data_IF_947406661801
#
_entry.id   IF_947406661801
#
_cell.length_a   1.000
_cell.length_b   1.000
_cell.length_c   1.000
_cell.angle_alpha   90.00
_cell.angle_beta   90.00
_cell.angle_gamma   90.00
#
_symmetry.space_group_name_H-M   'P 1'
#
loop_
_entity.id
_entity.type
_entity.pdbx_description
1 polymer ?
#
# COMPACT_ATOMS: atom_id res chain seq x y z
N UNK A 1 -67.63 -12.17 1.37
CA UNK A 1 -66.64 -12.72 0.13
C UNK A 1 -65.21 -11.80 0.55
N UNK A 2 -64.46 -12.95 1.54
CA UNK A 2 -63.05 -11.92 1.88
C UNK A 2 -61.74 -12.28 1.47
N UNK A 3 -61.24 -11.81 0.36
CA UNK A 3 -59.87 -11.81 -0.49
C UNK A 3 -58.67 -11.33 0.70
N UNK A 4 -57.65 -12.24 1.10
CA UNK A 4 -56.57 -12.09 1.96
C UNK A 4 -55.52 -11.48 0.64
N UNK A 5 -54.73 -10.67 1.21
CA UNK A 5 -53.96 -9.45 0.94
C UNK A 5 -52.52 -10.89 1.37
N UNK A 6 -51.30 -11.13 0.59
CA UNK A 6 -50.56 -11.79 1.44
C UNK A 6 -49.86 -10.62 1.09
N UNK A 7 -48.87 -9.99 2.17
CA UNK A 7 -47.98 -9.37 2.56
C UNK A 7 -46.51 -10.30 2.16
N UNK A 8 -45.66 -9.99 0.96
CA UNK A 8 -44.12 -10.44 0.93
C UNK A 8 -43.01 -9.59 1.07
N UNK A 9 -43.02 -10.06 2.59
CA UNK A 9 -41.61 -9.28 2.85
C UNK A 9 -40.40 -9.94 2.10
N UNK A 10 -39.89 -8.57 1.31
CA UNK A 10 -38.61 -9.39 0.21
C UNK A 10 -37.59 -9.19 1.81
N UNK A 11 -37.05 -10.07 2.19
CA UNK A 11 -36.13 -9.77 3.08
C UNK A 11 -34.77 -9.41 2.12
N UNK A 12 -33.72 -8.22 1.90
CA UNK A 12 -32.60 -7.76 1.37
C UNK A 12 -31.47 -8.40 2.09
N UNK A 13 -31.26 -10.10 1.12
CA UNK A 13 -29.94 -10.31 2.40
C UNK A 13 -28.80 -9.75 1.92
N UNK A 14 -28.35 -8.81 2.46
CA UNK A 14 -26.98 -7.99 2.09
C UNK A 14 -25.91 -9.83 2.04
N UNK A 15 -25.35 -9.39 0.78
CA UNK A 15 -24.91 -10.84 0.72
C UNK A 15 -23.49 -10.27 1.01
N UNK A 16 -22.79 -10.68 2.46
CA UNK A 16 -22.02 -10.21 3.14
C UNK A 16 -20.72 -11.76 2.29
N UNK A 17 -19.85 -10.82 1.79
CA UNK A 17 -19.09 -12.07 0.87
C UNK A 17 -18.16 -12.66 1.69
N UNK A 18 -18.86 -13.81 2.30
CA UNK A 18 -17.56 -14.82 3.27
C UNK A 18 -16.92 -15.18 2.23
N UNK A 19 -15.30 -14.58 2.43
CA UNK A 19 -14.45 -15.56 2.16
C UNK A 19 -14.42 -17.13 2.43
N UNK A 20 -14.53 -17.76 1.63
CA UNK A 20 -14.04 -19.19 1.71
C UNK A 20 -12.59 -19.01 2.21
N UNK A 21 -12.29 -19.10 3.26
CA UNK A 21 -10.92 -19.73 4.44
C UNK A 21 -10.56 -20.84 3.62
N UNK A 22 -9.42 -21.30 3.06
CA UNK A 22 -8.97 -22.28 2.67
C UNK A 22 -9.47 -23.39 3.94
N UNK A 23 -9.56 -24.90 3.96
CA UNK A 23 -9.99 -25.66 4.43
C UNK A 23 -9.39 -25.77 5.63
N UNK A 24 -10.23 -25.40 7.33
CA UNK A 24 -9.59 -25.39 8.59
C UNK A 24 -9.02 -26.70 8.82
N UNK A 25 -7.89 -26.60 9.10
CA UNK A 25 -7.52 -28.22 9.73
C UNK A 25 -6.10 -28.90 9.10
N UNK A 26 -4.90 -28.02 8.18
CA UNK A 26 -3.99 -28.86 7.97
C UNK A 26 -2.92 -28.85 8.96
N UNK A 27 -1.76 -29.35 8.99
CA UNK A 27 -0.71 -29.10 9.82
C UNK A 27 -0.56 -27.95 10.28
N UNK A 28 -0.14 -27.25 11.17
CA UNK A 28 0.22 -25.62 11.54
C UNK A 28 2.02 -25.53 10.98
N UNK A 29 2.47 -24.97 10.26
CA UNK A 29 3.66 -24.46 9.95
C UNK A 29 4.91 -23.92 11.08
N UNK A 30 5.70 -24.64 11.60
CA UNK A 30 6.45 -23.75 12.06
C UNK A 30 7.87 -23.46 11.35
N UNK A 31 8.47 -22.23 11.32
CA UNK A 31 9.53 -21.67 10.57
C UNK A 31 10.58 -21.28 11.35
N UNK A 32 11.49 -22.14 11.73
CA UNK A 32 13.00 -22.00 12.19
C UNK A 32 14.29 -20.93 11.33
N UNK A 33 14.78 -19.83 11.99
CA UNK A 33 15.56 -18.91 10.96
C UNK A 33 16.35 -18.44 12.13
N UNK A 34 17.65 -18.00 11.38
CA UNK A 34 18.71 -16.93 12.12
C UNK A 34 18.28 -15.99 13.46
N UNK A 35 16.77 -15.44 11.78
CA UNK A 35 16.83 -14.08 12.49
C UNK A 35 15.45 -14.01 11.89
N UNK A 36 14.04 -13.47 12.79
CA UNK A 36 12.87 -13.27 12.15
C UNK A 36 13.08 -11.05 12.55
N UNK A 37 12.52 -10.46 11.53
CA UNK A 37 12.48 -8.86 11.52
C UNK A 37 10.93 -8.89 11.52
N UNK A 38 10.77 -8.80 12.92
CA UNK A 38 9.33 -8.77 13.45
C UNK A 38 8.50 -7.40 13.03
N UNK A 39 9.38 -6.31 12.64
CA UNK A 39 9.12 -5.29 12.04
C UNK A 39 7.65 -4.77 12.71
N UNK A 40 7.56 -4.53 14.12
CA UNK A 40 6.58 -3.92 14.83
C UNK A 40 6.67 -2.30 14.50
N UNK A 41 5.61 -1.31 14.34
CA UNK A 41 5.87 -0.12 14.35
C UNK A 41 6.21 0.38 15.20
N UNK A 42 5.78 0.44 16.43
CA UNK A 42 6.70 0.75 17.65
C UNK A 42 6.69 -0.67 18.70
N UNK A 43 8.50 -0.75 18.80
CA UNK A 43 8.44 -1.76 19.43
C UNK A 43 9.46 -2.74 18.87
N UNK A 44 9.55 -3.74 18.96
CA UNK A 44 10.44 -4.75 18.06
C UNK A 44 11.09 -4.81 16.70
N UNK A 45 11.99 -4.57 16.18
CA UNK A 45 12.82 -4.96 15.22
C UNK A 45 12.25 -6.55 14.76
N UNK A 46 13.46 -7.35 15.45
CA UNK A 46 13.78 -8.25 15.60
C UNK A 46 13.90 -9.26 16.74
N UNK A 47 13.90 -10.77 16.56
CA UNK A 47 14.18 -11.44 17.09
C UNK A 47 15.41 -12.61 16.61
N UNK A 48 16.08 -12.59 16.96
CA UNK A 48 17.16 -13.95 16.97
C UNK A 48 17.03 -15.25 17.33
N UNK A 49 17.26 -16.00 16.50
CA UNK A 49 17.41 -17.77 16.79
C UNK A 49 15.74 -18.18 16.49
N UNK A 50 14.71 -17.55 15.77
CA UNK A 50 13.76 -17.12 15.56
C UNK A 50 12.64 -18.98 15.91
N UNK A 51 11.61 -18.68 16.29
CA UNK A 51 10.62 -19.57 15.55
C UNK A 51 9.14 -18.93 15.36
N UNK A 52 8.96 -18.77 14.26
CA UNK A 52 7.80 -18.47 14.05
C UNK A 52 6.53 -19.51 13.58
N UNK A 53 5.23 -19.42 14.18
CA UNK A 53 4.48 -20.42 14.36
C UNK A 53 3.47 -19.91 13.40
N UNK A 54 2.76 -20.84 12.74
CA UNK A 54 1.68 -20.20 12.12
C UNK A 54 0.74 -21.30 11.60
N UNK A 55 -0.74 -20.77 11.57
CA UNK A 55 -1.80 -21.55 11.83
C UNK A 55 -3.15 -20.73 10.54
N UNK A 56 -3.94 -21.70 9.94
CA UNK A 56 -4.88 -21.19 9.54
C UNK A 56 -4.28 -20.07 8.32
N UNK A 57 -3.11 -20.08 8.00
CA UNK A 57 -2.51 -19.15 7.19
C UNK A 57 -2.47 -17.73 7.84
N UNK A 58 -2.47 -17.62 9.91
CA UNK A 58 -2.01 -16.53 9.99
C UNK A 58 -0.77 -17.05 10.97
N UNK A 59 -0.19 -15.54 11.79
CA UNK A 59 0.67 -16.04 12.52
C UNK A 59 0.20 -16.29 13.80
N UNK A 60 0.83 -17.24 14.56
CA UNK A 60 -0.08 -17.66 15.91
C UNK A 60 0.73 -17.67 16.64
N UNK A 61 1.88 -17.47 16.68
CA UNK A 61 3.68 -17.24 17.58
C UNK A 61 4.48 -16.87 17.14
N UNK A 62 5.33 -15.98 17.77
CA UNK A 62 6.58 -15.74 17.30
C UNK A 62 7.33 -15.36 18.75
N UNK A 63 9.29 -16.14 18.68
CA UNK A 63 9.42 -15.97 19.73
C UNK A 63 10.88 -16.88 19.19
N UNK A 64 11.86 -16.49 20.48
CA UNK A 64 12.99 -17.19 20.05
C UNK A 64 13.08 -19.07 20.34
N UNK A 65 13.99 -19.56 19.93
CA UNK A 65 13.81 -21.17 19.81
C UNK A 65 14.01 -21.51 21.03
N UNK A 66 14.42 -20.79 22.11
CA UNK A 66 14.44 -21.63 23.82
C UNK A 66 13.21 -20.69 24.51
N UNK A 67 12.37 -20.35 23.72
CA UNK A 67 11.20 -19.21 24.73
C UNK A 67 9.62 -19.96 23.86
N UNK A 68 9.97 -20.56 22.92
CA UNK A 68 8.69 -21.09 21.91
C UNK A 68 9.00 -22.58 21.61
N UNK A 69 7.93 -23.38 21.83
CA UNK A 69 7.78 -24.77 21.89
C UNK A 69 7.22 -24.74 21.06
N UNK A 70 7.19 -25.87 19.76
CA UNK A 70 6.65 -26.53 18.74
C UNK A 70 5.96 -27.21 19.01
N UNK A 71 4.36 -27.08 18.69
CA UNK A 71 3.19 -28.15 19.42
C UNK A 71 3.70 -29.27 18.28
N UNK A 72 3.24 -30.13 18.72
CA UNK A 72 3.05 -31.55 18.20
C UNK A 72 2.37 -31.38 16.72
N UNK A 73 2.81 -32.35 15.92
CA UNK A 73 1.85 -32.20 14.34
C UNK A 73 2.08 -31.18 13.03
N UNK A 74 2.91 -30.13 13.96
CA UNK A 74 3.58 -28.99 13.15
C UNK A 74 4.67 -29.57 12.09
N UNK A 75 4.40 -28.98 10.77
CA UNK A 75 5.90 -29.14 9.62
C UNK A 75 6.38 -28.02 10.14
N UNK A 76 7.85 -28.60 10.20
CA UNK A 76 8.91 -28.01 10.22
C UNK A 76 10.05 -27.75 9.21
N UNK A 77 9.99 -25.89 9.07
CA UNK A 77 10.53 -25.73 8.33
C UNK A 77 12.09 -24.85 8.41
N UNK A 78 13.05 -25.74 8.97
CA UNK A 78 14.59 -24.71 9.16
C UNK A 78 15.18 -24.05 8.40
N UNK A 79 15.27 -22.97 8.25
CA UNK A 79 15.67 -22.06 7.02
C UNK A 79 17.37 -21.73 7.21
N UNK A 80 17.70 -22.58 8.00
CA UNK A 80 18.73 -22.37 8.86
C UNK A 80 19.65 -20.60 8.76
N UNK A 81 20.83 -20.36 8.48
CA UNK A 81 21.29 -19.17 8.37
C UNK A 81 20.37 -17.99 7.57
N UNK A 82 19.34 -17.96 7.27
CA UNK A 82 18.49 -17.69 6.57
C UNK A 82 17.72 -16.36 7.79
N UNK A 83 17.09 -15.07 7.06
CA UNK A 83 16.61 -14.35 7.38
C UNK A 83 14.69 -14.42 7.15
N UNK A 84 14.01 -14.47 7.98
CA UNK A 84 12.54 -14.18 7.78
C UNK A 84 12.41 -12.32 7.77
N UNK A 85 11.46 -12.10 7.02
CA UNK A 85 10.68 -11.12 6.97
C UNK A 85 9.14 -10.79 6.89
N UNK A 86 8.71 -9.36 6.74
CA UNK A 86 7.41 -9.34 6.09
C UNK A 86 7.59 -9.43 4.76
N UNK A 87 6.46 -9.92 4.26
CA UNK A 87 6.48 -9.31 2.72
C UNK A 87 6.39 -8.36 2.42
N UNK A 88 7.18 -7.70 1.36
CA UNK A 88 7.25 -6.37 1.20
C UNK A 88 5.89 -5.71 0.30
N UNK A 89 5.81 -4.58 0.83
CA UNK A 89 4.46 -3.60 -0.10
C UNK A 89 4.83 -2.80 -0.58
N UNK A 90 4.12 -2.41 -1.84
CA UNK A 90 4.73 -0.84 -2.96
C UNK A 90 3.58 -0.33 -3.49
N UNK A 91 3.34 0.64 -2.45
CA UNK A 91 1.95 1.28 -2.86
C UNK A 91 2.07 2.22 -3.99
N UNK A 92 2.69 1.90 -5.00
CA UNK A 92 2.69 2.85 -6.00
C UNK A 92 2.99 1.88 -7.13
N UNK A 93 2.29 1.46 -8.03
CA UNK A 93 2.26 0.16 -8.99
C UNK A 93 1.51 0.89 -10.04
N UNK A 94 1.74 0.72 -11.39
CA UNK A 94 1.11 0.75 -12.61
C UNK A 94 1.30 -0.44 -13.38
N UNK A 95 1.98 -1.67 -12.94
CA UNK A 95 2.33 -2.90 -14.06
C UNK A 95 1.01 -3.88 -13.00
N UNK A 96 0.59 -4.11 -12.54
CA UNK A 96 -0.64 -5.40 -11.62
C UNK A 96 -1.33 -5.19 -12.75
N UNK A 97 -1.67 -4.20 -14.14
CA UNK A 97 -2.85 -4.54 -14.91
C UNK A 97 -2.45 -4.23 -16.16
N UNK A 98 -3.00 -4.39 -17.42
CA UNK A 98 -3.06 -4.26 -18.90
C UNK A 98 -2.75 -2.51 -18.91
N UNK A 99 -1.65 -1.80 -19.48
CA UNK A 99 -1.36 -0.82 -19.62
C UNK A 99 -2.21 0.16 -20.12
N UNK A 100 -2.82 -0.43 -21.03
CA UNK A 100 -4.56 0.55 -22.04
C UNK A 100 -5.44 0.89 -20.73
N UNK A 101 -5.56 0.14 -20.23
CA UNK A 101 -6.90 0.05 -18.75
C UNK A 101 -6.66 1.00 -17.91
N UNK A 102 -5.07 0.81 -17.14
CA UNK A 102 -5.07 1.70 -16.27
C UNK A 102 -4.80 3.45 -16.41
N UNK A 103 -4.99 3.66 -17.72
CA UNK A 103 -4.71 4.94 -17.80
C UNK A 103 -6.00 5.73 -19.34
N UNK A 104 -7.61 5.50 -18.11
CA UNK A 104 -8.41 5.67 -19.06
C UNK A 104 -8.00 7.80 -18.57
N UNK A 105 -7.89 8.07 -20.28
CA UNK A 105 -7.73 10.03 -19.90
C UNK A 105 -9.51 10.62 -20.93
N UNK A 106 -10.01 10.05 -20.85
CA UNK A 106 -11.27 10.47 -21.80
C UNK A 106 -12.02 11.61 -21.05
N UNK A 107 -11.39 11.75 -19.30
CA UNK A 107 -11.60 13.09 -18.79
C UNK A 107 -10.87 13.30 -17.65
N UNK A 108 -10.30 14.77 -17.28
CA UNK A 108 -9.50 15.16 -16.06
C UNK A 108 -9.50 14.46 -14.38
N UNK A 109 -11.05 13.81 -14.69
CA UNK A 109 -11.21 13.84 -13.09
C UNK A 109 -12.55 12.67 -13.80
N UNK A 110 -11.80 11.54 -13.18
CA UNK A 110 -11.92 9.48 -13.15
C UNK A 110 -12.74 9.26 -11.15
N UNK A 111 -13.04 10.18 -10.45
CA UNK A 111 -13.36 9.15 -9.53
C UNK A 111 -14.18 7.84 -9.36
N UNK A 112 -14.96 7.94 -10.19
CA UNK A 112 -15.79 6.34 -10.23
C UNK A 112 -14.96 5.39 -11.31
N UNK A 113 -14.15 5.73 -11.68
CA UNK A 113 -13.06 4.34 -12.52
C UNK A 113 -12.50 3.61 -12.01
N UNK A 114 -12.30 2.47 -11.82
CA UNK A 114 -11.85 1.20 -11.33
C UNK A 114 -10.66 0.85 -12.01
N UNK A 115 -9.20 0.92 -11.51
CA UNK A 115 -8.45 -0.25 -11.69
C UNK A 115 -8.72 -1.41 -11.98
N UNK A 116 -9.55 -2.08 -10.69
CA UNK A 116 -9.55 -3.66 -10.96
C UNK A 116 -10.11 -4.50 -11.97
N UNK A 117 -10.72 -3.51 -13.03
CA UNK A 117 -11.33 -3.63 -14.10
C UNK A 117 -9.96 -4.12 -14.88
N UNK A 118 -9.04 -3.80 -14.92
CA UNK A 118 -8.16 -4.36 -15.95
C UNK A 118 -6.86 -4.80 -15.15
N UNK A 119 -7.20 -5.20 -13.80
CA UNK A 119 -6.33 -6.25 -12.69
C UNK A 119 -5.53 -7.65 -13.41
N UNK A 120 -4.75 -8.00 -13.78
CA UNK A 120 -4.23 -9.26 -14.28
C UNK A 120 -3.49 -9.99 -12.73
N UNK A 121 -4.18 -10.85 -12.26
CA UNK A 121 -3.45 -11.73 -11.58
C UNK A 121 -2.39 -12.68 -12.97
N UNK A 122 -1.26 -13.03 -11.83
CA UNK A 122 -0.25 -14.09 -13.10
C UNK A 122 0.60 -13.30 -14.10
N UNK A 123 0.01 -11.53 -13.94
CA UNK A 123 1.13 -11.06 -14.75
C UNK A 123 2.26 -10.94 -14.68
N UNK A 124 3.01 -11.25 -15.56
CA UNK A 124 5.03 -11.29 -15.75
C UNK A 124 5.52 -10.35 -14.82
N UNK A 125 5.31 -9.41 -14.84
CA UNK A 125 5.74 -8.15 -13.70
C UNK A 125 5.38 -8.78 -12.12
N UNK A 126 4.27 -9.29 -11.65
CA UNK A 126 3.82 -9.50 -10.46
C UNK A 126 4.43 -10.65 -10.05
N UNK A 127 5.07 -11.90 -11.27
CA UNK A 127 5.91 -12.37 -11.25
C UNK A 127 6.98 -12.35 -10.41
N UNK A 128 7.54 -11.17 -11.18
CA UNK A 128 9.12 -11.05 -10.87
C UNK A 128 9.17 -9.93 -9.51
N UNK A 129 7.95 -9.15 -9.34
CA UNK A 129 7.67 -8.27 -8.15
C UNK A 129 7.61 -9.45 -6.49
N UNK A 130 7.37 -10.59 -6.81
CA UNK A 130 6.71 -11.65 -5.68
C UNK A 130 8.59 -12.21 -5.65
N UNK A 131 8.70 -12.88 -6.99
CA UNK A 131 10.83 -13.38 -6.80
C UNK A 131 11.86 -12.40 -5.84
N UNK A 132 11.26 -11.09 -5.90
CA UNK A 132 12.13 -10.30 -5.16
C UNK A 132 11.84 -9.85 -3.32
N UNK A 133 10.26 -10.73 -3.36
CA UNK A 133 9.56 -10.39 -1.96
C UNK A 133 8.95 -9.38 -2.02
N UNK A 134 8.24 -8.61 -3.05
CA UNK A 134 7.32 -8.06 -2.90
C UNK A 134 5.60 -8.14 -3.32
N UNK A 135 5.18 -8.78 -1.74
CA UNK A 135 4.09 -9.91 -1.47
C UNK A 135 2.32 -9.02 -1.90
N UNK A 136 2.94 -7.92 -1.74
CA UNK A 136 1.53 -7.13 -1.90
C UNK A 136 1.73 -5.71 -2.71
N UNK A 137 0.50 -4.95 -3.31
CA UNK A 137 0.81 -4.19 -4.51
C UNK A 137 -0.16 -3.00 -3.97
N UNK A 138 -0.05 -1.69 -4.29
CA UNK A 138 -1.41 -1.26 -5.19
C UNK A 138 -1.16 -0.57 -6.25
N UNK A 139 -1.73 -1.53 -7.07
CA UNK A 139 -2.30 -1.08 -8.48
C UNK A 139 -3.12 -0.07 -8.64
N UNK A 140 -2.45 1.65 -8.98
CA UNK A 140 -3.23 2.43 -9.60
C UNK A 140 -3.31 3.13 -10.85
N UNK A 141 -4.36 4.01 -11.43
CA UNK A 141 -4.33 4.73 -12.62
C UNK A 141 -3.13 6.02 -12.25
N UNK A 142 -2.51 5.67 -13.44
CA UNK A 142 -1.19 6.79 -13.77
C UNK A 142 -1.35 8.17 -13.58
N UNK A 143 -0.59 8.90 -13.53
CA UNK A 143 -1.09 10.46 -13.03
C UNK A 143 -0.90 10.97 -14.64
N UNK A 144 -1.88 10.73 -15.44
CA UNK A 144 -2.01 11.83 -16.79
C UNK A 144 -3.35 12.34 -16.67
N UNK A 145 -3.92 12.42 -15.67
CA UNK A 145 -5.15 13.29 -15.18
C UNK A 145 -5.26 13.59 -13.49
N UNK A 146 -6.13 14.09 -13.36
CA UNK A 146 -6.04 15.04 -12.24
C UNK A 146 -6.55 14.41 -11.30
N UNK A 147 -7.65 13.72 -11.45
CA UNK A 147 -7.74 12.31 -10.50
C UNK A 147 -7.99 10.92 -11.50
N UNK A 148 -7.41 10.20 -11.63
CA UNK A 148 -6.99 9.32 -12.35
C UNK A 148 -7.93 7.95 -12.21
N UNK A 149 -8.45 7.63 -11.33
CA UNK A 149 -9.48 6.69 -10.26
C UNK A 149 -9.24 5.99 -9.03
N UNK A 150 -10.04 5.05 -8.98
CA UNK A 150 -9.66 4.23 -7.76
C UNK A 150 -8.50 3.12 -8.44
N UNK A 151 -7.41 2.65 -6.73
CA UNK A 151 -6.49 1.80 -7.38
C UNK A 151 -7.45 0.35 -6.65
N UNK A 152 -6.66 -0.48 -6.88
CA UNK A 152 -6.56 -1.82 -6.46
C UNK A 152 -5.88 -2.35 -5.46
N UNK A 153 -6.01 -2.92 -3.92
CA UNK A 153 -4.77 -3.43 -3.39
C UNK A 153 -5.03 -5.03 -3.58
N UNK A 154 -3.96 -5.50 -4.11
CA UNK A 154 -3.82 -7.17 -3.88
C UNK A 154 -2.79 -7.65 -3.65
N UNK A 155 -2.31 -9.08 -3.40
CA UNK A 155 -1.68 -9.91 -3.58
C UNK A 155 -1.03 -10.12 -4.77
N UNK A 156 0.45 -10.92 -4.88
CA UNK A 156 1.16 -11.00 -5.78
C UNK A 156 1.02 -12.42 -6.32
N UNK A 157 0.72 -13.36 -5.30
CA UNK A 157 1.35 -14.84 -5.84
C UNK A 157 0.65 -15.69 -5.40
N UNK A 158 -0.93 -15.56 -4.86
CA UNK A 158 -2.25 -16.51 -5.17
C UNK A 158 -2.61 -16.65 -6.48
N UNK A 159 -3.74 -17.35 -6.55
CA UNK A 159 -4.43 -17.86 -7.73
C UNK A 159 -5.40 -17.11 -7.97
N UNK A 160 -5.62 -16.96 -8.82
CA UNK A 160 -6.89 -15.73 -9.26
C UNK A 160 -6.80 -14.43 -8.79
N UNK A 161 -8.01 -13.76 -9.13
CA UNK A 161 -8.17 -12.26 -8.67
C UNK A 161 -8.47 -12.14 -7.25
N UNK A 162 -9.50 -13.08 -6.75
CA UNK A 162 -10.20 -13.24 -5.80
C UNK A 162 -9.37 -13.52 -4.26
N UNK A 163 -8.66 -14.35 -4.45
CA UNK A 163 -7.27 -14.98 -3.47
C UNK A 163 -6.28 -13.81 -3.76
N UNK A 164 -6.25 -12.89 -4.25
CA UNK A 164 -5.28 -11.53 -4.48
C UNK A 164 -5.92 -10.66 -3.57
N UNK A 165 -7.08 -10.42 -3.83
CA UNK A 165 -7.99 -9.08 -3.23
C UNK A 165 -7.82 -8.92 -1.96
N UNK A 166 -6.78 -7.98 -1.59
CA UNK A 166 -6.88 -7.44 0.02
C UNK A 166 -7.80 -5.86 0.27
N UNK A 167 -8.10 -5.36 -0.90
CA UNK A 167 -9.23 -3.87 -0.76
C UNK A 167 -9.33 -3.98 -2.59
N UNK A 168 -10.67 -3.30 -2.72
CA UNK A 168 -11.12 -2.83 -3.78
C UNK A 168 -12.39 -1.61 -3.35
N UNK A 169 -12.53 -0.75 -3.44
CA UNK A 169 -11.01 0.30 -4.21
C UNK A 169 -9.77 0.36 -3.02
N UNK A 170 -8.70 0.61 -3.42
CA UNK A 170 -7.60 0.29 -2.94
C UNK A 170 -7.09 1.85 -2.18
N UNK A 171 -7.43 2.78 -3.34
CA UNK A 171 -6.97 4.14 -3.00
C UNK A 171 -7.62 4.70 -3.90
N UNK A 172 -8.01 6.31 -3.82
CA UNK A 172 -8.49 6.99 -5.20
C UNK A 172 -6.90 8.06 -5.47
N UNK A 173 -6.70 7.94 -6.57
CA UNK A 173 -5.52 8.30 -7.55
C UNK A 173 -5.60 10.10 -7.69
N UNK A 174 -4.86 10.60 -7.26
CA UNK A 174 -4.56 12.58 -6.86
C UNK A 174 -3.29 12.52 -8.37
N UNK A 175 -3.62 13.46 -8.72
CA UNK A 175 -2.43 14.07 -9.28
C UNK A 175 -1.99 15.72 -9.68
N UNK A 176 -1.72 16.44 -9.23
CA UNK A 176 -1.67 17.50 -9.31
C UNK A 176 -0.40 19.05 -9.88
N UNK A 177 0.09 18.17 -10.45
CA UNK A 177 0.96 19.00 -11.00
C UNK A 177 2.09 17.68 -11.76
N UNK A 178 3.07 18.27 -12.72
CA UNK A 178 3.99 17.44 -13.67
C UNK A 178 2.96 16.56 -14.98
N UNK A 179 2.75 15.25 -14.74
CA UNK A 179 2.28 15.00 -16.04
C UNK A 179 1.02 14.98 -16.27
N UNK A 180 -0.45 15.42 -15.59
CA UNK A 180 -1.45 16.20 -16.05
C UNK A 180 -1.38 17.29 -16.77
N UNK A 181 -0.50 18.30 -16.22
CA UNK A 181 0.21 19.35 -17.06
C UNK A 181 0.37 19.71 -18.67
N UNK A 182 0.69 18.07 -18.70
CA UNK A 182 1.14 17.76 -20.33
C UNK A 182 0.08 17.45 -20.90
N UNK A 183 -1.12 17.27 -20.38
CA UNK A 183 -2.15 16.32 -21.56
C UNK A 183 -2.74 17.36 -22.40
N UNK A 184 -2.80 16.95 -23.75
CA UNK A 184 -3.35 17.47 -24.48
C UNK A 184 -4.63 17.58 -24.64
N UNK A 185 -5.65 18.07 -24.78
CA UNK A 185 -5.41 19.70 -25.55
C UNK A 185 -5.45 20.26 -24.43
N UNK A 186 -6.10 20.45 -23.10
CA UNK A 186 -6.01 21.50 -22.20
C UNK A 186 -5.16 21.88 -21.62
N UNK A 187 -4.17 21.01 -21.47
CA UNK A 187 -2.68 21.43 -20.73
C UNK A 187 -3.13 21.85 -19.24
N UNK A 188 -4.07 21.24 -17.94
CA UNK A 188 -4.30 22.13 -17.17
C UNK A 188 -3.02 22.28 -16.35
N UNK A 189 -3.29 24.04 -16.13
CA UNK A 189 -2.27 24.29 -14.61
C UNK A 189 -2.62 23.86 -13.64
N UNK A 190 -1.80 24.27 -12.53
CA UNK A 190 -2.08 24.12 -11.43
C UNK A 190 -3.01 24.39 -10.69
N UNK A 191 -2.73 25.71 -10.52
CA UNK A 191 -4.61 26.69 -10.46
C UNK A 191 -5.65 25.81 -10.23
N UNK A 192 -5.39 25.69 -11.91
CA UNK A 192 -6.75 24.92 -12.11
C UNK A 192 -7.44 23.06 -11.83
N UNK A 193 -6.14 22.84 -11.17
CA UNK A 193 -5.96 21.50 -10.88
C UNK A 193 -6.29 21.98 -9.75
N UNK A 194 -6.08 22.60 -8.87
CA UNK A 194 -6.48 22.34 -7.46
C UNK A 194 -7.95 23.21 -7.23
N UNK A 195 -8.12 23.87 -7.92
CA UNK A 195 -9.94 24.36 -8.38
C UNK A 195 -10.56 23.17 -8.42
N UNK A 196 -10.37 22.28 -9.42
CA UNK A 196 -11.15 21.09 -9.88
C UNK A 196 -11.26 20.23 -8.70
N UNK A 197 -9.82 20.05 -7.76
CA UNK A 197 -9.80 18.94 -6.79
C UNK A 197 -10.65 19.47 -5.71
N UNK A 198 -10.46 20.98 -5.47
CA UNK A 198 -11.38 21.42 -4.35
C UNK A 198 -13.03 21.15 -4.60
N UNK A 199 -12.99 21.27 -5.85
CA UNK A 199 -14.58 21.21 -6.53
C UNK A 199 -15.13 19.99 -6.34
N UNK A 200 -14.29 18.80 -6.88
CA UNK A 200 -14.86 17.57 -6.81
C UNK A 200 -14.69 16.96 -5.16
N UNK A 201 -13.94 17.61 -4.57
CA UNK A 201 -13.81 16.70 -2.99
C UNK A 201 -15.33 17.57 -2.30
N UNK A 202 -15.23 18.98 -2.18
CA UNK A 202 -16.04 19.89 -2.11
C UNK A 202 -17.70 18.71 -2.43
N UNK A 203 -17.78 18.29 -3.35
CA UNK A 203 -19.27 17.99 -3.72
C UNK A 203 -19.16 16.51 -3.26
N UNK A 204 -17.89 15.98 -3.13
CA UNK A 204 -18.29 14.25 -2.79
C UNK A 204 -18.07 14.09 -1.25
N UNK A 205 -17.60 15.15 -0.18
CA UNK A 205 -17.51 14.79 0.54
C UNK A 205 -19.60 15.48 1.16
N UNK A 206 -19.84 15.90 0.20
CA UNK A 206 -21.14 16.19 0.96
C UNK A 206 -21.99 14.69 0.23
N UNK A 207 -22.04 14.47 -0.62
CA UNK A 207 -22.51 13.35 -0.85
C UNK A 207 -22.66 12.09 -0.51
N UNK A 208 -21.04 12.21 0.68
CA UNK A 208 -20.66 11.21 1.39
C UNK A 208 -21.48 11.09 2.97
N UNK A 209 -21.60 12.22 3.09
CA UNK A 209 -22.28 13.15 4.31
C UNK A 209 -23.79 13.02 4.03
N UNK A 210 -24.44 13.20 3.07
CA UNK A 210 -26.28 12.56 2.87
C UNK A 210 -26.20 11.33 2.62
N UNK A 211 -25.47 10.42 2.41
CA UNK A 211 -25.73 9.44 2.63
C UNK A 211 -25.35 8.58 4.32
N UNK A 212 -24.07 9.15 5.16
CA UNK A 212 -24.14 9.08 6.64
C UNK A 212 -25.58 9.53 7.27
N UNK A 213 -25.85 10.99 6.79
CA UNK A 213 -26.91 10.92 7.19
C UNK A 213 -28.55 10.26 7.46
N UNK A 214 -28.53 9.53 6.13
CA UNK A 214 -29.76 8.47 5.47
C UNK A 214 -29.54 7.31 6.32
N UNK A 215 -28.30 6.79 6.90
CA UNK A 215 -28.13 5.54 7.06
C UNK A 215 -27.97 5.45 8.28
N UNK A 216 -27.53 6.68 8.71
CA UNK A 216 -27.84 7.29 10.71
C UNK A 216 -29.52 7.14 11.05
N UNK A 217 -30.75 7.42 9.88
CA UNK A 217 -31.42 7.48 10.23
C UNK A 217 -31.95 8.66 10.21
N UNK A 218 -31.16 9.77 10.42
CA UNK A 218 -31.22 11.62 10.38
C UNK A 218 -32.23 12.45 9.44
N UNK A 219 -32.43 11.30 8.43
CA UNK A 219 -33.63 11.72 7.25
C UNK A 219 -34.23 10.39 6.74
N UNK A 220 -35.55 10.77 6.03
CA UNK A 220 -35.95 9.71 5.45
C UNK A 220 -35.73 9.55 3.71
N UNK A 221 -35.18 10.69 3.38
CA UNK A 221 -35.24 10.73 2.14
C UNK A 221 -33.57 10.55 1.46
N UNK A 222 -33.48 9.21 0.86
CA UNK A 222 -32.58 8.04 0.30
C UNK A 222 -31.94 9.00 -0.98
N UNK A 223 -30.34 9.42 -0.58
CA UNK A 223 -30.08 10.02 -1.62
C UNK A 223 -29.67 9.40 -3.04
N UNK A 224 -29.86 10.12 -3.97
CA UNK A 224 -29.55 9.25 -5.22
C UNK A 224 -28.11 8.77 -5.46
N UNK A 225 -28.01 7.34 -6.16
CA UNK A 225 -26.65 6.62 -6.33
C UNK A 225 -25.80 7.93 -7.58
N UNK A 226 -24.73 8.08 -7.48
CA UNK A 226 -23.69 8.37 -8.02
C UNK A 226 -22.32 7.92 -8.11
N UNK A 227 -21.80 7.42 -8.79
CA UNK A 227 -20.91 6.30 -9.17
C UNK A 227 -19.43 7.05 -8.88
N UNK A 228 -19.40 8.43 -9.57
CA UNK A 228 -18.97 9.18 -9.59
C UNK A 228 -18.31 9.55 -8.15
N UNK A 229 -19.27 9.72 -7.08
CA UNK A 229 -18.88 9.83 -5.63
C UNK A 229 -18.40 9.38 -5.11
N UNK A 230 -19.40 7.63 -5.17
CA UNK A 230 -19.41 6.26 -4.07
C UNK A 230 -17.62 6.22 -3.22
N UNK A 231 -17.09 6.97 -3.75
CA UNK A 231 -15.48 6.29 -3.51
C UNK A 231 -15.78 7.47 -2.29
N UNK A 232 -16.30 8.47 -1.72
CA UNK A 232 -15.97 9.08 -1.22
C UNK A 232 -16.74 8.83 0.05
N UNK A 233 -17.64 8.07 -0.08
CA UNK A 233 -18.03 7.46 1.30
C UNK A 233 -17.02 6.69 1.98
N UNK A 234 -16.10 5.87 1.35
CA UNK A 234 -15.17 4.53 2.10
C UNK A 234 -13.86 5.79 2.87
N UNK A 235 -13.84 6.90 1.76
CA UNK A 235 -12.69 8.30 2.14
C UNK A 235 -13.00 8.54 3.73
N UNK A 236 -14.31 9.32 3.50
CA UNK A 236 -14.90 9.54 4.62
C UNK A 236 -14.99 9.20 6.14
N UNK A 237 -15.11 7.69 5.71
CA UNK A 237 -15.06 6.66 6.57
C UNK A 237 -13.29 5.94 7.02
N UNK A 238 -12.91 6.85 6.46
CA UNK A 238 -11.21 6.05 6.88
C UNK A 238 -10.98 4.63 6.24
N UNK A 239 -11.79 3.88 5.57
CA UNK A 239 -11.72 2.98 4.94
C UNK A 239 -10.44 3.04 4.30
N UNK A 240 -10.39 3.83 3.32
CA UNK A 240 -9.79 4.02 1.88
C UNK A 240 -9.16 5.52 1.65
N UNK A 241 -7.96 5.97 1.18
CA UNK A 241 -6.92 6.65 1.28
C UNK A 241 -7.06 7.30 -0.13
N UNK A 242 -6.34 8.33 -0.27
CA UNK A 242 -5.71 8.81 -1.02
C UNK A 242 -4.56 9.01 -1.69
N UNK A 243 -3.73 8.27 -2.83
CA UNK A 243 -2.85 8.10 -3.33
C UNK A 243 -2.45 9.40 -3.53
N UNK A 244 -1.55 9.93 -3.84
CA UNK A 244 -0.86 11.50 -4.60
C UNK A 244 -0.18 11.78 -5.36
N UNK A 245 0.90 12.01 -6.37
CA UNK A 245 1.50 12.03 -7.24
C UNK A 245 1.65 13.49 -7.05
N UNK A 246 2.75 13.76 -6.31
CA UNK A 246 3.51 14.86 -5.35
C UNK A 246 4.94 14.99 -5.52
N UNK A 247 5.23 15.96 -6.11
CA UNK A 247 6.45 16.08 -6.28
C UNK A 247 7.03 17.24 -6.36
N UNK A 248 7.48 18.24 -5.39
CA UNK A 248 8.34 19.55 -5.59
C UNK A 248 7.65 20.84 -4.39
N UNK A 249 8.34 20.83 -3.07
CA UNK A 249 8.02 21.55 -2.11
C UNK A 249 6.22 22.16 -2.03
N UNK A 250 6.23 23.23 -2.98
CA UNK A 250 4.27 23.71 -3.37
C UNK A 250 3.47 23.06 -3.42
N UNK A 251 3.52 21.55 -4.04
CA UNK A 251 2.69 20.24 -4.64
C UNK A 251 2.57 19.72 -3.43
N UNK A 252 3.26 19.28 -2.51
CA UNK A 252 3.54 18.26 -1.33
C UNK A 252 2.61 19.49 -0.19
N UNK A 253 3.00 20.72 0.02
CA UNK A 253 2.52 21.56 0.73
C UNK A 253 1.05 22.10 0.66
N UNK A 254 0.84 22.22 -0.58
CA UNK A 254 -0.80 22.48 -0.95
C UNK A 254 -1.70 21.34 -1.39
N UNK A 255 -1.21 19.85 -1.14
CA UNK A 255 -2.34 18.29 -1.11
C UNK A 255 -2.39 18.29 0.86
N UNK A 256 -1.37 18.31 1.33
CA UNK A 256 -1.47 18.57 2.54
C UNK A 256 -2.34 19.12 3.02
N UNK A 257 -2.46 20.44 2.99
CA UNK A 257 -3.17 21.48 3.26
C UNK A 257 -4.78 21.61 3.15
N UNK A 258 -4.68 20.97 1.49
CA UNK A 258 -6.33 20.79 1.10
C UNK A 258 -6.58 19.23 1.51
N UNK A 259 -5.87 18.80 1.45
CA UNK A 259 -6.57 17.40 1.46
C UNK A 259 -6.85 16.66 2.81
N UNK A 260 -5.65 16.83 3.27
CA UNK A 260 -5.92 16.78 5.06
C UNK A 260 -6.52 17.85 5.94
N UNK A 261 -6.02 19.32 5.56
CA UNK A 261 -6.89 20.41 6.52
C UNK A 261 -7.94 20.98 6.27
N UNK A 262 -8.17 20.90 4.94
CA UNK A 262 -9.60 21.14 4.64
C UNK A 262 -10.86 20.63 4.37
N UNK A 263 -10.53 19.41 4.05
CA UNK A 263 -11.57 18.03 3.73
C UNK A 263 -11.51 17.46 4.64
N UNK A 264 -10.54 16.96 5.83
CA UNK A 264 -10.03 15.68 6.61
C UNK A 264 -9.98 13.88 6.00
N UNK A 265 -9.85 14.24 4.93
CA UNK A 265 -9.74 13.02 4.31
C UNK A 265 -8.02 12.41 4.57
N UNK A 266 -8.60 11.45 4.23
CA UNK A 266 -6.97 10.42 4.86
C UNK A 266 -6.06 10.55 2.99
N UNK A 267 -4.62 11.16 3.32
CA UNK A 267 -3.71 10.83 2.51
C UNK A 267 -2.42 10.80 2.59
N UNK A 268 -1.48 10.22 1.69
CA UNK A 268 -0.28 10.15 2.14
C UNK A 268 0.28 10.78 1.13
N UNK A 269 1.83 11.14 1.19
CA UNK A 269 2.60 11.71 0.14
C UNK A 269 3.47 10.81 -0.36
N UNK A 270 2.86 10.34 -2.21
CA UNK A 270 3.58 10.01 -3.01
C UNK A 270 4.82 10.25 -3.97
N UNK A 271 5.77 9.66 -3.86
CA UNK A 271 7.38 10.86 -4.35
C UNK A 271 7.70 11.00 -3.53
N UNK A 272 7.00 12.65 -3.26
CA UNK A 272 7.86 13.16 -2.18
C UNK A 272 9.47 13.71 -2.62
N UNK A 273 9.59 13.42 -3.81
CA UNK A 273 10.70 14.04 -4.68
C UNK A 273 11.28 15.68 -4.74
N UNK A 274 12.34 15.83 -5.20
CA UNK A 274 13.15 17.27 -5.46
C UNK A 274 12.97 17.90 -4.04
N UNK A 275 12.24 18.66 -3.67
CA UNK A 275 12.43 19.50 -2.42
C UNK A 275 11.01 19.35 -1.82
N UNK A 276 10.50 18.31 -2.27
CA UNK A 276 9.00 17.87 -1.43
C UNK A 276 9.30 18.04 -0.14
N UNK A 277 10.39 17.28 0.92
CA UNK A 277 10.96 17.00 1.68
C UNK A 277 10.67 18.39 2.80
N UNK A 278 11.38 19.90 2.70
CA UNK A 278 10.76 20.82 3.00
C UNK A 278 9.12 20.80 3.43
N UNK A 279 8.40 20.06 3.39
CA UNK A 279 7.02 19.95 4.11
C UNK A 279 6.84 18.85 5.04
N UNK A 280 7.73 18.42 5.31
CA UNK A 280 7.84 17.30 6.17
C UNK A 280 7.54 17.58 7.14
N UNK A 281 7.96 19.08 8.10
CA UNK A 281 7.14 19.10 9.22
C UNK A 281 5.66 18.96 9.52
N UNK A 282 5.24 20.12 8.29
CA UNK A 282 3.33 19.91 8.33
C UNK A 282 3.40 19.04 7.92
N UNK A 283 3.82 17.66 7.43
CA UNK A 283 3.61 16.29 7.32
C UNK A 283 3.50 15.66 8.40
N UNK A 284 4.46 15.84 9.23
CA UNK A 284 4.24 15.06 10.73
C UNK A 284 3.03 15.65 11.56
N UNK A 285 2.59 17.51 11.32
CA UNK A 285 2.08 17.43 12.24
C UNK A 285 0.77 17.11 11.92
N UNK A 286 0.11 16.62 10.53
CA UNK A 286 -0.71 16.20 10.38
C UNK A 286 -0.73 14.74 10.30
N UNK A 287 -0.11 13.98 10.49
CA UNK A 287 0.09 12.20 10.44
C UNK A 287 0.16 12.01 8.91
N UNK A 288 0.24 12.90 8.08
CA UNK A 288 0.44 12.45 6.78
C UNK A 288 2.05 11.61 6.62
N UNK A 289 2.15 10.20 6.25
CA UNK A 289 3.03 9.63 5.72
C UNK A 289 3.53 9.81 4.27
N UNK A 290 4.92 9.77 4.32
CA UNK A 290 5.48 9.70 3.12
C UNK A 290 5.98 8.21 2.51
N UNK A 291 5.29 7.49 1.41
CA UNK A 291 6.20 6.73 0.37
C UNK A 291 6.72 6.78 -0.22
N UNK A 292 7.90 6.99 -0.43
CA UNK A 292 9.20 8.22 -1.11
C UNK A 292 9.43 7.07 -2.48
N UNK A 293 9.76 7.87 -3.70
CA UNK A 293 10.45 7.17 -4.68
C UNK A 293 9.73 8.10 -6.29
N UNK A 294 10.29 7.23 -7.25
CA UNK A 294 11.53 5.97 -7.21
C UNK A 294 13.03 7.03 -7.39
N UNK A 295 12.48 8.32 -6.98
CA UNK A 295 13.92 9.37 -7.07
C UNK A 295 14.39 9.54 -5.61
N UNK A 296 15.73 9.09 -5.12
CA UNK A 296 16.22 9.15 -4.01
C UNK A 296 16.70 10.14 -3.60
N UNK A 297 17.29 10.49 -4.12
CA UNK A 297 18.41 12.21 -4.35
C UNK A 297 17.63 13.69 -4.77
N UNK A 298 17.78 14.48 -4.31
CA UNK A 298 18.17 15.67 -4.66
C UNK A 298 19.30 16.40 -5.05
N UNK A 299 19.83 16.73 -6.43
CA UNK A 299 20.57 17.97 -6.53
C UNK A 299 19.90 18.76 -6.82
N UNK A 300 21.10 20.01 -6.79
CA UNK A 300 20.73 21.63 -6.93
C UNK A 300 20.49 21.78 -8.25
N UNK A 301 19.03 22.64 -8.27
CA UNK A 301 18.25 22.69 -9.44
C UNK A 301 16.53 23.59 -8.90
N UNK A 302 16.24 22.83 -8.00
CA UNK A 302 15.10 23.33 -7.14
C UNK A 302 15.31 24.10 -5.83
N UNK A 303 16.39 23.53 -5.22
CA UNK A 303 17.13 24.74 -4.41
C UNK A 303 18.76 24.81 -4.34
N UNK A 304 18.93 25.44 -3.55
CA UNK A 304 20.53 25.85 -3.68
C UNK A 304 21.31 24.85 -2.47
N UNK A 305 21.86 24.07 -2.76
CA UNK A 305 22.92 23.27 -2.06
C UNK A 305 24.19 22.96 -1.45
N UNK A 306 24.32 24.27 -2.89
CA UNK A 306 26.01 24.33 -2.41
C UNK A 306 27.06 23.40 -3.15
N UNK A 307 26.07 22.80 -4.31
CA UNK A 307 26.56 22.04 -5.36
C UNK A 307 26.90 20.05 -4.12
N UNK A 308 25.69 20.22 -2.91
CA UNK A 308 26.00 19.02 -1.97
C UNK A 308 24.88 17.71 -2.11
N UNK A 309 24.52 16.56 -2.17
CA UNK A 309 23.29 15.80 -2.79
C UNK A 309 22.30 15.74 -1.28
N UNK A 310 21.32 15.91 -1.41
CA UNK A 310 20.30 15.98 -0.51
C UNK A 310 19.69 14.74 -0.54
N UNK A 311 19.39 13.99 0.19
CA UNK A 311 19.26 12.31 0.19
C UNK A 311 17.27 12.92 0.76
N UNK A 312 16.27 11.87 -0.54
CA UNK A 312 14.82 12.36 -0.41
C UNK A 312 14.38 12.34 1.04
N UNK A 313 14.70 10.81 1.48
CA UNK A 313 14.11 9.91 2.68
C UNK A 313 15.12 10.98 3.97
N UNK A 314 15.94 10.83 3.86
CA UNK A 314 16.99 11.56 5.30
C UNK A 314 16.39 13.14 5.15
N UNK A 315 16.10 13.93 4.00
CA UNK A 315 15.35 15.00 3.85
C UNK A 315 13.95 15.28 4.56
N UNK A 316 13.28 14.17 4.65
CA UNK A 316 11.88 14.28 5.35
C UNK A 316 11.69 13.70 6.71
N UNK A 317 13.53 12.66 7.14
CA UNK A 317 13.11 12.26 9.01
C UNK A 317 14.23 13.59 9.47
N UNK A 318 15.08 14.24 9.19
CA UNK A 318 15.42 15.31 9.50
C UNK A 318 14.36 16.14 9.87
N UNK A 319 13.36 16.40 9.33
CA UNK A 319 12.14 16.96 9.66
C UNK A 319 11.00 16.15 10.72
N UNK A 320 11.45 15.45 11.26
CA UNK A 320 10.71 14.74 11.70
C UNK A 320 9.74 13.75 11.42
N UNK A 321 9.48 13.51 10.53
CA UNK A 321 8.52 12.70 9.72
C UNK A 321 8.69 11.53 9.69
N UNK A 322 7.97 10.66 10.76
CA UNK A 322 8.03 9.25 11.46
C UNK A 322 8.05 8.54 10.81
N UNK A 323 6.76 8.16 9.81
CA UNK A 323 6.54 7.09 8.73
C UNK A 323 6.81 7.72 7.43
N UNK A 324 7.93 6.86 7.12
CA UNK A 324 8.86 6.84 5.90
C UNK A 324 8.61 5.59 5.18
N UNK A 325 7.82 5.56 4.02
CA UNK A 325 7.86 4.31 3.03
C UNK A 325 8.88 4.58 1.94
N UNK A 326 8.92 3.38 1.26
CA UNK A 326 9.33 3.78 -0.48
C UNK A 326 8.50 2.96 -1.47
N UNK A 327 8.59 2.98 -2.60
CA UNK A 327 7.85 2.92 -3.98
C UNK A 327 8.53 3.31 -4.69
N UNK A 328 8.25 2.20 -6.16
CA UNK A 328 8.79 2.28 -7.35
C UNK A 328 8.41 2.89 -8.33
N UNK A 329 7.11 3.68 -8.31
CA UNK A 329 6.43 4.38 -9.54
C UNK A 329 6.70 3.34 -10.58
N UNK A 330 6.55 1.52 -10.57
CA UNK A 330 6.52 0.73 -11.64
C UNK A 330 5.77 0.81 -12.78
N UNK A 331 5.89 1.08 -14.04
CA UNK A 331 7.31 0.56 -14.42
C UNK A 331 8.38 1.85 -14.46
N UNK A 332 8.48 2.91 -13.97
CA UNK A 332 9.82 3.68 -13.72
C UNK A 332 10.58 3.14 -13.25
N UNK A 333 10.93 2.35 -11.98
CA UNK A 333 12.22 1.58 -11.57
C UNK A 333 10.65 0.31 -11.64
N UNK A 334 11.64 -0.53 -12.57
CA UNK A 334 11.19 -2.10 -12.23
C UNK A 334 11.20 -2.39 -10.61
N UNK A 335 9.64 -3.02 -10.37
CA UNK A 335 8.83 -3.27 -8.97
C UNK A 335 9.96 -4.53 -8.13
N UNK A 336 10.57 -5.32 -8.96
CA UNK A 336 11.37 -5.90 -8.10
C UNK A 336 12.71 -5.18 -7.39
N UNK A 337 13.04 -3.85 -7.86
CA UNK A 337 13.78 -3.16 -7.13
C UNK A 337 13.09 -2.62 -5.98
N UNK A 338 12.24 -2.53 -5.34
CA UNK A 338 11.41 -1.85 -4.61
C UNK A 338 12.80 -1.88 -3.05
N UNK A 339 13.78 -2.86 -2.90
CA UNK A 339 14.50 -3.31 -2.13
C UNK A 339 15.79 -2.02 -2.15
N UNK A 340 15.76 -1.86 -3.44
CA UNK A 340 16.88 -0.55 -3.96
C UNK A 340 16.44 0.35 -3.30
N UNK A 341 15.55 0.80 -3.35
CA UNK A 341 14.85 2.57 -3.41
C UNK A 341 15.00 2.85 -1.90
N UNK A 342 14.65 1.65 -0.78
CA UNK A 342 15.23 1.82 0.49
C UNK A 342 16.76 1.76 0.65
N UNK A 343 17.47 1.03 0.01
CA UNK A 343 18.98 0.89 0.34
C UNK A 343 19.45 2.15 -0.19
N UNK A 344 18.88 2.90 -1.21
CA UNK A 344 19.28 4.18 -2.15
C UNK A 344 18.89 5.22 -1.34
N UNK A 345 18.06 5.23 -0.11
CA UNK A 345 17.47 5.93 0.75
C UNK A 345 18.72 5.82 1.69
N UNK A 346 18.82 4.82 2.36
CA UNK A 346 19.81 4.71 3.69
C UNK A 346 21.13 4.87 3.17
N UNK A 347 22.10 5.05 2.10
CA UNK A 347 23.27 5.08 1.14
C UNK A 347 23.28 6.98 1.01
N UNK A 348 21.72 7.57 0.91
CA UNK A 348 22.05 8.99 0.94
C UNK A 348 21.76 9.60 2.42
N UNK A 349 21.45 9.16 3.49
CA UNK A 349 21.66 9.19 4.62
C UNK A 349 20.16 9.67 5.52
N UNK A 350 19.33 8.37 5.18
CA UNK A 350 18.54 8.25 5.91
C UNK A 350 18.94 7.49 7.00
N UNK A 351 18.74 7.19 8.11
CA UNK A 351 18.45 6.69 9.70
C UNK A 351 18.30 5.40 9.69
N UNK A 352 18.64 4.41 9.39
CA UNK A 352 18.23 2.96 9.49
C UNK A 352 18.43 1.86 10.69
N UNK A 353 19.47 2.95 12.16
CA UNK A 353 20.18 2.14 13.12
C UNK A 353 18.89 1.69 13.88
N UNK A 354 17.63 1.84 13.72
CA UNK A 354 16.59 1.05 14.56
C UNK A 354 15.62 0.43 13.56
N UNK A 355 16.15 0.43 12.07
CA UNK A 355 15.79 -0.53 11.18
C UNK A 355 14.04 0.07 10.43
N UNK A 356 14.33 1.41 10.59
CA UNK A 356 13.41 2.11 9.45
C UNK A 356 13.36 2.31 8.38
N UNK A 357 14.39 1.68 7.60
CA UNK A 357 14.18 1.15 6.17
C UNK A 357 13.73 0.36 5.87
N UNK A 358 14.06 -1.04 6.33
CA UNK A 358 12.86 -2.45 6.61
C UNK A 358 11.22 -1.95 7.06
N UNK A 359 10.99 -1.15 8.29
CA UNK A 359 9.75 -0.70 8.18
C UNK A 359 9.37 -0.16 7.35
N UNK A 360 9.63 0.35 6.90
CA UNK A 360 9.37 1.17 5.05
C UNK A 360 9.39 0.31 4.08
N UNK A 361 9.79 -0.69 4.19
CA UNK A 361 9.07 -1.59 3.14
C UNK A 361 8.22 -2.40 3.15
N UNK A 362 7.48 -2.28 4.76
CA UNK A 362 7.04 -3.14 5.74
C UNK A 362 5.66 -3.00 6.00
N UNK A 363 5.66 -2.38 7.68
CA UNK A 363 4.91 -1.89 8.29
C UNK A 363 3.99 -0.50 7.83
N UNK A 364 4.96 0.37 7.55
CA UNK A 364 4.35 1.73 7.04
C UNK A 364 3.73 1.75 6.03
N UNK A 365 4.15 1.06 4.77
CA UNK A 365 3.02 1.00 3.81
C UNK A 365 2.10 0.16 3.79
N UNK A 366 1.83 -0.80 4.88
CA UNK A 366 0.64 -1.36 5.19
C UNK A 366 0.22 -0.56 6.36
N UNK A 367 0.59 0.24 7.33
CA UNK A 367 -0.48 0.77 7.62
C UNK A 367 -0.97 2.02 7.15
N UNK A 368 0.12 2.98 5.79
CA UNK A 368 -0.41 3.79 5.55
C UNK A 368 -1.80 3.24 4.42
N UNK A 369 -2.06 2.18 3.95
CA UNK A 369 -2.63 1.48 3.11
C UNK A 369 -3.95 1.19 4.03
N UNK A 370 -4.07 1.53 5.54
CA UNK A 370 -4.83 0.66 6.39
C UNK A 370 -4.93 -0.78 6.81
N UNK A 371 -4.03 -1.57 6.35
CA UNK A 371 -3.80 -2.96 6.64
C UNK A 371 -2.93 -3.07 7.09
N UNK A 372 -2.78 -2.38 8.38
CA UNK A 372 -1.45 -2.68 9.66
C UNK A 372 -2.29 -3.60 10.54
N UNK A 373 -3.31 -3.43 10.56
CA UNK A 373 -3.72 -4.93 11.81
C UNK A 373 -3.75 -6.13 10.81
N UNK A 374 -3.09 -6.44 9.57
CA UNK A 374 -3.39 -7.28 9.01
C UNK A 374 -1.88 -8.09 8.48
N UNK A 375 -1.34 -6.64 7.96
CA UNK A 375 0.20 -7.10 7.29
C UNK A 375 1.20 -6.41 7.71
N UNK A 376 2.44 -6.31 7.34
CA UNK A 376 3.57 -5.37 7.09
C UNK A 376 4.99 -6.26 8.37
N UNK A 377 3.78 -6.95 9.65
CA UNK A 377 4.99 -7.47 10.81
C UNK A 377 4.71 -8.78 11.04
N UNK A 378 5.24 -9.53 11.31
CA UNK A 378 5.49 -10.55 12.13
C UNK A 378 4.63 -10.56 13.85
N UNK A 379 3.59 -10.81 13.59
CA UNK A 379 2.66 -10.32 14.92
C UNK A 379 1.53 -11.20 14.65
N UNK A 380 1.23 -11.93 16.45
CA UNK A 380 0.34 -12.61 16.31
C UNK A 380 -1.11 -12.47 15.68
N UNK A 381 -1.87 -13.23 15.06
CA UNK A 381 -3.36 -12.76 14.35
C UNK A 381 -3.52 -12.16 13.00
N UNK A 382 -1.99 -11.38 12.45
CA UNK A 382 -2.14 -11.22 11.13
C UNK A 382 -1.35 -12.44 9.87
N UNK A 383 -1.82 -12.01 8.83
CA UNK A 383 -1.60 -12.63 7.86
C UNK A 383 -0.27 -13.07 7.67
N UNK A 384 0.05 -14.46 6.99
CA UNK A 384 1.63 -15.02 7.09
C UNK A 384 1.87 -14.86 6.08
N UNK A 385 1.90 -13.62 5.46
CA UNK A 385 2.90 -13.12 4.04
C UNK A 385 4.48 -12.66 4.63
N UNK A 386 5.21 -14.01 4.30
CA UNK A 386 6.53 -13.61 5.00
C UNK A 386 7.42 -13.78 3.59
N UNK A 387 8.54 -13.76 3.69
CA UNK A 387 9.99 -13.72 3.02
C UNK A 387 11.29 -14.20 3.70
N UNK A 388 11.83 -15.27 3.27
CA UNK A 388 13.05 -15.72 3.53
C UNK A 388 13.80 -15.43 2.91
N UNK A 389 14.89 -14.58 3.05
CA UNK A 389 15.99 -13.67 2.62
C UNK A 389 17.64 -14.59 3.09
N UNK A 390 18.49 -14.32 2.75
CA UNK A 390 19.77 -14.77 2.80
C UNK A 390 20.57 -13.42 3.97
N UNK A 391 20.11 -12.28 4.45
CA UNK A 391 20.07 -11.19 4.71
C UNK A 391 19.04 -10.42 5.16
N UNK A 392 19.45 -9.06 5.39
CA UNK A 392 19.01 -7.99 6.10
C UNK A 392 18.13 -7.26 4.58
N UNK A 393 17.11 -7.43 4.34
CA UNK A 393 16.62 -7.04 3.01
C UNK A 393 16.88 -5.53 2.39
N UNK A 394 17.21 -4.91 2.90
CA UNK A 394 18.19 -3.58 2.48
C UNK A 394 19.26 -3.62 2.51
N UNK A 395 20.01 -4.46 2.49
CA UNK A 395 21.13 -4.87 1.91
C UNK A 395 20.70 -5.43 0.23
N UNK A 396 21.04 -4.64 -0.50
CA UNK A 396 20.72 -4.77 -2.13
C UNK A 396 21.78 -5.95 -2.58
N UNK A 397 23.14 -7.48 -1.65
CA UNK A 397 23.73 -8.15 -1.66
C UNK A 397 22.43 -9.64 -1.15
N UNK A 398 21.72 -9.15 -0.57
CA UNK A 398 20.65 -10.09 0.19
C UNK A 398 19.91 -10.33 -1.10
N UNK A 399 19.37 -11.76 -1.09
CA UNK A 399 18.34 -12.95 -2.29
C UNK A 399 17.13 -12.75 -1.39
N UNK A 400 16.01 -13.29 -1.87
CA UNK A 400 14.79 -13.56 -1.41
C UNK A 400 15.09 -15.36 -2.17
N UNK A 401 15.09 -15.93 -1.47
CA UNK A 401 15.09 -17.10 -1.70
C UNK A 401 13.64 -18.25 -1.91
N UNK A 402 12.57 -17.73 -0.59
CA UNK A 402 11.06 -18.36 -0.30
C UNK A 402 10.07 -17.04 0.03
N UNK A 403 9.07 -17.53 -0.74
CA UNK A 403 8.13 -16.09 -0.24
C UNK A 403 6.80 -17.06 0.37
N UNK A 404 6.20 -16.26 1.19
CA UNK A 404 4.81 -17.27 1.27
C UNK A 404 3.70 -15.80 1.83
N UNK A 405 2.47 -16.56 1.35
CA UNK A 405 1.33 -15.27 1.46
C UNK A 405 -0.01 -16.60 1.92
N UNK A 406 -0.27 -15.76 3.03
CA UNK A 406 -0.98 -16.57 4.08
C UNK A 406 -0.83 -17.93 4.68
N UNK A 407 0.75 -18.09 4.66
CA UNK A 407 0.90 -19.43 5.26
C UNK A 407 1.17 -20.17 3.80
N UNK A 408 0.92 -20.18 2.49
CA UNK A 408 1.27 -20.80 1.34
C UNK A 408 2.69 -19.99 0.72
N UNK A 409 3.45 -21.44 0.85
CA UNK A 409 4.57 -20.99 -0.06
C UNK A 409 4.32 -20.97 -1.34
N UNK A 410 4.53 -19.87 -2.35
CA UNK A 410 4.21 -19.33 -3.83
C UNK A 410 5.78 -19.20 -4.29
N UNK A 411 6.87 -19.10 -3.85
CA UNK A 411 7.66 -19.17 -4.47
C UNK A 411 8.68 -19.81 -3.69
N UNK A 412 9.83 -20.76 -4.13
CA UNK A 412 10.65 -21.13 -4.04
C UNK A 412 11.96 -21.42 -5.18
N UNK A 413 12.95 -20.90 -5.06
CA UNK A 413 14.50 -20.99 -5.94
C UNK A 413 14.64 -21.86 -5.91
N UNK A 414 14.38 -23.48 -5.40
CA UNK A 414 14.72 -24.93 -5.17
C UNK A 414 13.98 -25.55 -6.21
N UNK A 415 12.41 -24.95 -6.02
CA UNK A 415 11.71 -26.13 -6.61
C UNK A 415 11.59 -25.21 -8.27
N UNK A 416 11.70 -23.83 -8.14
CA UNK A 416 11.22 -22.73 -10.11
C UNK A 416 12.83 -22.35 -10.42
N UNK A 417 13.01 -21.81 -11.20
CA UNK A 417 13.92 -21.04 -11.51
C UNK A 417 13.66 -19.74 -11.01
N UNK A 418 15.28 -19.45 -10.75
CA UNK A 418 15.84 -18.22 -10.21
C UNK A 418 15.13 -16.99 -10.97
N UNK A 419 13.86 -16.23 -10.76
CA UNK A 419 13.48 -15.03 -11.50
C UNK A 419 14.04 -13.43 -10.79
N UNK A 420 14.85 -13.49 -10.00
CA UNK A 420 15.59 -12.08 -9.46
C UNK A 420 16.54 -12.46 -8.68
#
# INVERSE_FOLDING_TARGET
MRSHGLLTATMLMSAAWSQEAGEPGGPGLAILARKALVCELEGRVAVDNSVILIEDGKIAAVGGRRELDIPEGYEVLDVGDNWVAPGLIDLHNHTGASLGDLNDMVFLTNPGIRASAGAVPDNPTQKLALAAGVSSVLTIPGSGTNMGGQGVLMRTGLDGYEENLLRDPGSLKLAQAGNPERRAPWFPRRSFMNYNTRNTFRRGVAYARSWEEFEAGKTSERPEKDLQFEIFRSLTSEETQISTHTQIYQVVLMTITMVREEFGLPVYIDHGTFDGFRAGEKAEENGVAAILGPRAIQVSGFIDLDGRIQGVAAGYQERGVSRIGFNTDAPVIPQQELIVQAAMGVHYGFDDSEGDAVRGLTIVPATTAGLGDRLGSIEVGKDADLIICTGYPVDPRTAVEMVFQRGFKVYDTKEEKRRW
#
